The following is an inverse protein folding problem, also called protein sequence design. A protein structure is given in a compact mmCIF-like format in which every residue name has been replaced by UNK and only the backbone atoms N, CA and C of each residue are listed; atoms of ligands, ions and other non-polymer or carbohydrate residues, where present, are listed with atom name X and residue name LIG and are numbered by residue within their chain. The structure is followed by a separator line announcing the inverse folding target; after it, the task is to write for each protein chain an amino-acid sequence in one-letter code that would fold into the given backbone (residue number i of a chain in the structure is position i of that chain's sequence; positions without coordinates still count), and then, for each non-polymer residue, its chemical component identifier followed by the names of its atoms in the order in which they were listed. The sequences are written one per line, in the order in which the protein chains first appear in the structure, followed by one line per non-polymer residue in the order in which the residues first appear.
data_IF_081975385524
#
_entry.id   IF_081975385524
#
_cell.length_a   1.000
_cell.length_b   1.000
_cell.length_c   1.000
_cell.angle_alpha   90.00
_cell.angle_beta   90.00
_cell.angle_gamma   90.00
#
_symmetry.space_group_name_H-M   'P 1'
#
loop_
_entity.id
_entity.type
_entity.pdbx_description
1 polymer ?
#
# COMPACT_ATOMS: atom_id res chain seq x y z
N UNK A 1 -51.70 -44.70 44.08
CA UNK A 1 -51.06 -44.00 43.78
C UNK A 1 -50.72 -44.33 42.15
N UNK A 2 -49.71 -43.63 41.22
CA UNK A 2 -49.51 -44.31 40.31
C UNK A 2 -48.75 -44.79 39.76
N UNK A 3 -48.39 -45.87 39.49
CA UNK A 3 -47.37 -46.42 38.78
C UNK A 3 -46.74 -45.26 37.51
N UNK A 4 -45.51 -45.12 37.27
CA UNK A 4 -45.38 -45.18 35.78
C UNK A 4 -44.28 -45.49 35.85
N UNK A 5 -44.09 -46.47 34.80
CA UNK A 5 -42.59 -47.41 34.34
C UNK A 5 -41.82 -46.30 33.55
N UNK A 6 -40.63 -46.34 33.47
CA UNK A 6 -39.76 -45.98 32.42
C UNK A 6 -39.96 -46.67 30.98
N UNK A 7 -40.65 -46.28 30.20
CA UNK A 7 -40.04 -46.49 28.90
C UNK A 7 -40.19 -45.31 27.46
N UNK A 8 -39.77 -44.38 27.22
CA UNK A 8 -39.16 -44.41 25.79
C UNK A 8 -38.25 -43.25 25.06
N UNK A 9 -37.12 -44.43 25.60
CA UNK A 9 -36.22 -43.85 24.43
C UNK A 9 -35.57 -44.19 23.54
N UNK A 10 -36.20 -43.95 22.67
CA UNK A 10 -36.08 -44.19 20.78
C UNK A 10 -36.95 -43.35 20.10
N UNK A 11 -36.97 -42.73 19.56
CA UNK A 11 -36.98 -42.41 17.99
C UNK A 11 -37.22 -40.61 17.63
N UNK A 12 -36.68 -39.94 18.27
CA UNK A 12 -37.10 -37.85 18.25
C UNK A 12 -36.12 -37.02 17.51
N UNK A 13 -35.44 -38.11 17.16
CA UNK A 13 -33.82 -36.64 16.97
C UNK A 13 -33.36 -36.71 15.73
N UNK A 14 -33.54 -37.39 14.33
CA UNK A 14 -33.12 -37.28 13.31
C UNK A 14 -33.21 -36.11 12.73
N UNK A 15 -34.22 -35.94 12.09
CA UNK A 15 -34.51 -34.37 11.53
C UNK A 15 -34.23 -33.35 12.72
N UNK A 16 -34.28 -33.01 14.09
CA UNK A 16 -33.71 -32.19 14.97
C UNK A 16 -32.49 -32.04 14.44
N UNK A 17 -31.91 -33.12 15.08
CA UNK A 17 -30.03 -32.98 14.60
C UNK A 17 -29.72 -32.37 13.38
N UNK A 18 -30.60 -32.68 12.25
CA UNK A 18 -29.95 -32.43 10.90
C UNK A 18 -30.25 -30.86 11.29
N UNK A 19 -31.74 -30.02 11.63
CA UNK A 19 -32.09 -28.84 11.61
C UNK A 19 -30.98 -28.11 12.16
N UNK A 20 -30.38 -28.55 13.51
CA UNK A 20 -29.44 -27.72 14.57
C UNK A 20 -28.33 -28.24 13.85
N UNK A 21 -27.62 -28.78 13.49
CA UNK A 21 -26.13 -28.83 12.67
C UNK A 21 -26.30 -27.81 11.38
N UNK A 22 -27.33 -27.90 11.01
CA UNK A 22 -27.72 -26.90 9.74
C UNK A 22 -27.83 -25.24 10.20
N UNK A 23 -27.90 -25.22 11.46
CA UNK A 23 -27.94 -23.17 12.26
C UNK A 23 -26.84 -23.12 12.95
N UNK A 24 -25.78 -24.52 13.43
CA UNK A 24 -24.23 -24.31 13.52
C UNK A 24 -23.42 -23.65 12.38
N UNK A 25 -23.80 -24.32 11.20
CA UNK A 25 -22.80 -23.94 10.06
C UNK A 25 -23.24 -22.54 9.81
N UNK A 26 -24.52 -22.22 9.32
CA UNK A 26 -25.14 -20.85 9.33
C UNK A 26 -24.61 -19.43 10.23
N UNK A 27 -24.01 -20.09 11.26
CA UNK A 27 -24.14 -18.77 12.31
C UNK A 27 -22.32 -18.85 12.28
N UNK A 28 -21.42 -19.94 12.00
CA UNK A 28 -20.18 -19.84 11.64
C UNK A 28 -19.40 -19.52 10.36
N UNK A 29 -20.24 -19.15 9.55
CA UNK A 29 -20.12 -18.51 8.06
C UNK A 29 -20.52 -16.83 7.81
N UNK A 30 -21.47 -16.60 8.50
CA UNK A 30 -21.79 -15.02 8.98
C UNK A 30 -20.21 -14.29 9.21
N UNK A 31 -20.02 -14.93 10.62
CA UNK A 31 -18.54 -14.82 11.12
C UNK A 31 -17.28 -14.16 10.60
N UNK A 32 -17.17 -15.35 9.16
CA UNK A 32 -15.58 -14.82 8.35
C UNK A 32 -16.07 -13.87 7.66
N UNK A 33 -17.70 -13.40 6.71
CA UNK A 33 -17.61 -12.67 6.11
C UNK A 33 -16.91 -11.05 6.52
N UNK A 34 -17.65 -10.47 7.29
CA UNK A 34 -16.88 -9.17 7.58
C UNK A 34 -15.59 -8.85 8.30
N UNK A 35 -14.77 -10.20 8.53
CA UNK A 35 -13.20 -10.36 8.74
C UNK A 35 -12.43 -10.22 7.34
N UNK A 36 -12.61 -10.20 6.21
CA UNK A 36 -12.48 -9.97 5.04
C UNK A 36 -12.72 -8.55 4.63
N UNK A 37 -13.70 -8.39 4.44
CA UNK A 37 -14.15 -7.08 4.24
C UNK A 37 -13.22 -5.64 5.16
N UNK A 38 -12.76 -6.27 6.07
CA UNK A 38 -11.91 -5.17 7.01
C UNK A 38 -10.10 -5.57 7.01
N UNK A 39 -9.95 -6.49 6.39
CA UNK A 39 -8.85 -6.95 5.79
C UNK A 39 -8.60 -6.24 4.83
N UNK A 40 -8.90 -6.37 3.24
CA UNK A 40 -9.42 -5.66 2.32
C UNK A 40 -9.64 -4.40 2.05
N UNK A 41 -9.33 -3.40 2.88
CA UNK A 41 -9.95 -1.96 2.73
C UNK A 41 -9.41 -1.50 1.69
N UNK A 42 -8.62 -1.74 0.29
CA UNK A 42 -7.77 -0.77 -0.10
C UNK A 42 -8.02 0.75 -0.33
N UNK A 43 -6.90 1.16 0.35
CA UNK A 43 -6.59 2.48 0.20
C UNK A 43 -7.15 3.13 -1.22
N UNK A 44 -8.15 4.25 -1.31
CA UNK A 44 -8.21 4.44 -2.89
C UNK A 44 -6.64 4.93 -3.51
N UNK A 45 -6.58 4.40 -4.36
CA UNK A 45 -5.51 4.91 -5.23
C UNK A 45 -5.48 6.51 -5.54
N UNK A 46 -5.19 7.51 -4.55
CA UNK A 46 -4.97 9.03 -5.14
C UNK A 46 -4.30 9.39 -6.27
N UNK A 47 -3.89 10.03 -7.45
CA UNK A 47 -3.17 9.82 -8.27
C UNK A 47 -1.90 10.86 -7.89
N UNK A 48 -0.27 10.06 -7.92
CA UNK A 48 0.28 11.64 -6.91
C UNK A 48 0.57 12.30 -8.48
N UNK A 49 0.36 13.99 -7.87
CA UNK A 49 0.37 14.60 -8.78
C UNK A 49 2.04 14.98 -9.33
N UNK A 50 2.24 15.14 -10.72
CA UNK A 50 3.21 15.99 -11.51
C UNK A 50 3.93 17.09 -11.31
N UNK A 51 4.65 17.30 -11.24
CA UNK A 51 5.48 18.71 -11.21
C UNK A 51 6.94 18.57 -12.45
N UNK A 52 7.20 19.79 -13.46
CA UNK A 52 8.00 20.22 -13.58
C UNK A 52 8.76 21.09 -12.78
N UNK A 53 10.58 20.50 -12.96
CA UNK A 53 11.64 21.13 -12.38
C UNK A 53 12.16 21.74 -13.35
N UNK A 54 13.69 22.53 -12.51
CA UNK A 54 14.82 23.24 -13.13
C UNK A 54 15.53 22.77 -12.44
N UNK A 55 16.66 22.09 -12.52
CA UNK A 55 17.81 21.33 -11.85
C UNK A 55 19.04 22.27 -12.35
N UNK A 56 20.22 22.18 -12.15
CA UNK A 56 21.36 23.47 -12.48
C UNK A 56 22.41 22.61 -12.21
N UNK A 57 23.32 21.76 -13.35
CA UNK A 57 24.36 21.16 -13.26
C UNK A 57 25.94 21.56 -14.05
N UNK A 58 27.28 21.29 -13.35
CA UNK A 58 28.36 21.97 -14.43
C UNK A 58 28.09 21.40 -15.57
N UNK A 59 28.65 22.27 -16.57
CA UNK A 59 29.26 22.07 -18.06
C UNK A 59 30.59 22.42 -17.79
N UNK A 60 31.70 21.69 -17.73
CA UNK A 60 33.14 22.53 -17.84
C UNK A 60 33.60 21.84 -19.47
N UNK A 61 34.17 23.01 -19.76
CA UNK A 61 35.36 22.98 -20.59
C UNK A 61 36.86 23.16 -20.69
N UNK A 62 37.27 23.43 -21.54
CA UNK A 62 38.82 23.57 -21.18
C UNK A 62 39.48 24.95 -20.07
N UNK A 63 38.53 25.82 -20.21
CA UNK A 63 39.01 27.12 -19.10
C UNK A 63 38.08 26.93 -18.03
N UNK A 64 36.49 26.66 -18.60
CA UNK A 64 35.70 27.72 -17.78
C UNK A 64 34.91 26.63 -17.33
N UNK A 65 33.64 27.13 -16.77
CA UNK A 65 32.95 26.09 -16.06
C UNK A 65 31.71 26.68 -15.87
N UNK A 66 30.02 26.41 -16.22
CA UNK A 66 29.06 27.22 -16.28
C UNK A 66 28.26 25.87 -15.62
N UNK A 67 27.30 26.78 -14.80
CA UNK A 67 25.97 26.29 -14.76
C UNK A 67 24.84 26.14 -16.18
N UNK A 68 24.03 24.96 -16.43
CA UNK A 68 23.24 24.45 -17.36
C UNK A 68 22.24 24.02 -16.81
N UNK A 69 20.86 24.51 -17.57
CA UNK A 69 19.64 23.94 -16.53
C UNK A 69 19.33 22.36 -17.49
N UNK A 70 18.62 21.55 -16.07
CA UNK A 70 17.95 20.19 -16.96
C UNK A 70 16.46 20.25 -16.50
N UNK A 71 15.79 20.21 -17.11
CA UNK A 71 14.15 19.82 -16.95
C UNK A 71 14.01 18.53 -16.57
N UNK A 72 13.00 18.03 -15.26
CA UNK A 72 12.89 16.96 -15.05
C UNK A 72 11.00 17.31 -14.59
N UNK A 73 10.49 16.12 -14.66
CA UNK A 73 9.40 16.15 -14.39
C UNK A 73 9.38 15.29 -13.13
N UNK A 74 8.99 15.32 -11.63
CA UNK A 74 8.87 14.74 -10.53
C UNK A 74 7.49 14.47 -9.75
N UNK A 75 7.43 13.20 -9.27
CA UNK A 75 6.50 13.33 -8.27
C UNK A 75 6.23 13.80 -7.22
N UNK A 76 5.26 14.54 -6.75
CA UNK A 76 4.95 15.55 -5.11
C UNK A 76 4.28 14.93 -4.38
N UNK A 77 5.16 13.29 -4.26
CA UNK A 77 5.34 12.35 -2.76
C UNK A 77 5.47 12.98 -1.25
N UNK A 78 6.27 13.89 -1.13
CA UNK A 78 7.17 14.83 -0.09
C UNK A 78 7.30 16.30 -0.79
N UNK A 79 8.36 16.87 0.47
CA UNK A 79 8.27 18.31 0.74
C UNK A 79 9.28 18.49 -0.63
N UNK A 80 8.83 19.46 -1.34
CA UNK A 80 9.65 19.84 -2.98
C UNK A 80 10.35 20.47 -2.48
N UNK A 81 11.96 20.57 -1.30
CA UNK A 81 13.20 21.16 -1.46
C UNK A 81 13.41 19.56 -0.90
N UNK A 82 13.37 18.95 -0.65
CA UNK A 82 13.60 17.35 -0.15
C UNK A 82 13.89 16.74 -1.26
N UNK A 83 12.49 16.60 -1.98
CA UNK A 83 12.66 16.61 -4.32
C UNK A 83 13.90 16.75 -4.40
N UNK A 84 14.16 18.27 -4.81
CA UNK A 84 14.98 18.72 -5.65
C UNK A 84 16.33 18.29 -4.93
N UNK A 85 16.75 18.70 -3.81
CA UNK A 85 17.44 17.84 -3.09
C UNK A 85 18.21 16.46 -3.58
N UNK A 86 17.84 15.57 -3.33
CA UNK A 86 17.57 14.48 -3.67
C UNK A 86 17.74 13.97 -5.26
N UNK A 87 17.06 15.00 -6.73
CA UNK A 87 17.25 15.48 -7.82
C UNK A 87 18.83 15.44 -8.03
N UNK A 88 19.21 16.16 -7.05
CA UNK A 88 20.90 17.05 -7.16
C UNK A 88 22.03 16.62 -6.71
N UNK A 89 21.41 15.63 -5.80
CA UNK A 89 22.27 14.29 -5.54
C UNK A 89 22.76 12.83 -6.55
N UNK A 90 21.27 12.91 -6.99
CA UNK A 90 21.29 11.75 -8.31
C UNK A 90 22.32 12.28 -9.78
N UNK A 91 22.15 13.22 -9.27
CA UNK A 91 23.15 14.13 -10.42
C UNK A 91 22.76 14.29 -11.70
N UNK A 92 23.25 14.63 -13.24
CA UNK A 92 22.31 14.77 -14.16
C UNK A 92 21.98 13.50 -14.70
N UNK A 93 21.09 13.87 -16.05
CA UNK A 93 20.64 12.25 -16.55
C UNK A 93 21.77 12.51 -18.15
N UNK A 94 21.86 13.90 -18.69
CA UNK A 94 22.90 14.04 -19.67
C UNK A 94 24.23 13.73 -19.10
N UNK A 95 24.71 13.26 -19.88
CA UNK A 95 26.72 12.90 -19.90
C UNK A 95 27.36 14.18 -20.13
N UNK A 96 26.77 14.88 -20.81
CA UNK A 96 27.71 16.13 -21.10
C UNK A 96 27.68 17.16 -19.62
N UNK A 97 26.36 16.66 -18.52
CA UNK A 97 26.45 17.63 -17.42
C UNK A 97 27.04 16.66 -16.82
N UNK A 98 27.74 17.45 -15.29
CA UNK A 98 28.47 16.88 -14.01
C UNK A 98 27.68 17.17 -13.29
N UNK A 99 27.96 16.71 -12.40
CA UNK A 99 27.35 16.70 -11.17
C UNK A 99 27.56 17.63 -9.89
N UNK A 100 26.59 18.55 -9.37
CA UNK A 100 27.09 19.95 -8.83
C UNK A 100 26.92 19.54 -6.81
N UNK A 101 26.33 18.37 -6.85
CA UNK A 101 26.20 17.94 -5.53
C UNK A 101 26.86 16.26 -5.47
N UNK A 102 27.72 15.88 -4.48
CA UNK A 102 28.03 14.30 -4.48
C UNK A 102 27.37 13.47 -4.21
N UNK A 103 27.53 12.29 -5.11
CA UNK A 103 26.14 11.27 -4.80
C UNK A 103 25.97 10.60 -3.52
N UNK A 104 27.29 11.28 -2.87
CA UNK A 104 27.04 10.27 -1.06
C UNK A 104 27.02 11.65 0.09
N UNK A 105 26.47 12.73 -0.47
CA UNK A 105 25.41 13.42 0.12
C UNK A 105 24.66 13.09 0.69
N UNK A 106 24.62 13.39 2.13
CA UNK A 106 23.19 12.81 2.93
C UNK A 106 22.38 14.04 3.14
N UNK A 107 20.99 13.85 3.27
CA UNK A 107 19.97 14.87 4.08
C UNK A 107 18.81 14.23 4.68
#
# INVERSE_FOLDING_TARGET
MKFFNSASFKKFNKPFNILLIAILISLSTFGCQRVIDFIFKEEPITPIPMQEIILYFSKCGDKECFLMEEIREVELNKDLQLILMEELIKGPVSKELSPTIPNSTKI
#
